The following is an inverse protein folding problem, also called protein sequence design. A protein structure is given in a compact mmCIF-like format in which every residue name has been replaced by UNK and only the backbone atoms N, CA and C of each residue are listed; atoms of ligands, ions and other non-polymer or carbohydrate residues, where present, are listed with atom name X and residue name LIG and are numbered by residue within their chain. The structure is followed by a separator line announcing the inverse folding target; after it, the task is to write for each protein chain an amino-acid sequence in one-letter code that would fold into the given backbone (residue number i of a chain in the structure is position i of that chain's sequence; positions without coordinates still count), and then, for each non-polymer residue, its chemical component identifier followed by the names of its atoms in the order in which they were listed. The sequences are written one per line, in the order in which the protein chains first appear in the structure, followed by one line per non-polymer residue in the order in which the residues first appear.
data_IF_293052751663
#
_entry.id   IF_293052751663
#
_cell.length_a   1.000
_cell.length_b   1.000
_cell.length_c   1.000
_cell.angle_alpha   90.00
_cell.angle_beta   90.00
_cell.angle_gamma   90.00
#
_symmetry.space_group_name_H-M   'P 1'
#
loop_
_entity.id
_entity.type
_entity.pdbx_description
1 polymer ?
#
# COMPACT_ATOMS: atom_id res chain seq x y z
N UNK A 1 12.86 -5.95 -10.81
CA UNK A 1 13.71 -5.26 -9.78
C UNK A 1 13.47 -3.66 -10.56
N UNK A 2 13.04 -2.52 -9.34
CA UNK A 2 13.21 -1.30 -9.92
C UNK A 2 14.37 -0.92 -10.28
N UNK A 3 13.81 -0.06 -11.61
CA UNK A 3 15.02 0.60 -12.48
C UNK A 3 15.86 1.22 -11.48
N UNK A 4 15.27 2.14 -10.48
CA UNK A 4 16.49 2.83 -9.58
C UNK A 4 17.35 2.16 -9.01
N UNK A 5 17.30 1.05 -8.47
CA UNK A 5 18.13 0.19 -7.56
C UNK A 5 19.00 -0.35 -9.06
N UNK A 6 18.13 -1.10 -9.77
CA UNK A 6 19.46 -1.62 -11.15
C UNK A 6 20.15 -0.71 -11.59
N UNK A 7 19.96 0.78 -12.08
CA UNK A 7 20.80 1.52 -12.07
C UNK A 7 22.20 2.12 -11.07
N UNK A 8 21.53 1.82 -10.07
CA UNK A 8 22.28 1.69 -8.60
C UNK A 8 23.74 0.72 -8.88
N UNK A 9 23.20 -0.45 -8.70
CA UNK A 9 23.90 -1.87 -9.17
C UNK A 9 24.77 -1.66 -10.15
N UNK A 10 24.40 -1.57 -11.49
CA UNK A 10 25.23 -1.16 -12.40
C UNK A 10 26.25 -0.09 -11.91
N UNK A 11 25.70 1.01 -11.65
CA UNK A 11 27.07 2.30 -11.33
C UNK A 11 28.42 1.77 -10.16
N UNK A 12 27.47 0.77 -9.41
CA UNK A 12 28.48 0.10 -8.69
C UNK A 12 29.72 -0.71 -9.04
N UNK A 13 29.05 -1.43 -10.06
CA UNK A 13 30.00 -2.39 -10.57
C UNK A 13 30.86 -1.52 -11.51
N UNK A 14 30.63 -0.72 -12.17
CA UNK A 14 31.73 -0.04 -13.41
C UNK A 14 32.99 0.43 -12.41
N UNK A 15 32.65 0.74 -11.06
CA UNK A 15 33.15 1.62 -10.55
C UNK A 15 33.99 0.82 -9.33
N UNK A 16 33.50 -0.28 -9.17
CA UNK A 16 34.28 -1.06 -8.02
C UNK A 16 34.79 -2.50 -8.45
N UNK A 17 34.54 -2.70 -9.34
CA UNK A 17 34.47 -4.00 -9.94
C UNK A 17 35.09 -6.19 -8.96
N UNK A 18 35.07 -5.40 -7.65
CA UNK A 18 35.46 -6.40 -6.61
C UNK A 18 35.32 -6.34 -5.53
N UNK A 19 34.72 -7.07 -4.60
CA UNK A 19 34.36 -6.81 -3.41
C UNK A 19 35.60 -6.96 -2.58
N UNK A 20 36.03 -5.67 -1.92
CA UNK A 20 37.06 -5.85 -0.79
C UNK A 20 36.79 -5.83 0.57
N UNK A 21 37.63 -5.81 1.33
CA UNK A 21 37.63 -5.18 3.26
C UNK A 21 37.07 -4.19 3.12
N UNK A 22 36.95 -3.10 2.01
CA UNK A 22 36.12 -2.04 2.79
C UNK A 22 35.18 -1.60 1.84
N UNK A 23 34.37 -2.40 1.64
CA UNK A 23 33.30 -2.67 0.87
C UNK A 23 32.13 -2.22 1.46
N UNK A 24 31.66 -2.45 3.07
CA UNK A 24 30.74 -2.24 3.26
C UNK A 24 30.83 -0.46 3.49
N UNK A 25 31.53 0.36 3.49
CA UNK A 25 31.95 1.65 3.97
C UNK A 25 31.55 2.46 2.49
N UNK A 26 32.05 1.85 1.58
CA UNK A 26 32.21 1.73 0.12
C UNK A 26 30.74 1.92 -0.18
N UNK A 27 30.17 1.02 0.12
CA UNK A 27 28.40 0.61 -0.37
C UNK A 27 28.13 1.75 0.12
N UNK A 28 28.20 2.66 1.71
CA UNK A 28 27.04 2.93 2.12
C UNK A 28 27.62 4.42 1.37
N UNK A 29 28.67 5.02 1.82
CA UNK A 29 28.95 6.10 0.67
C UNK A 29 28.26 6.24 -0.51
N UNK A 30 28.67 5.59 -1.63
CA UNK A 30 28.09 4.99 -2.94
C UNK A 30 26.68 5.30 -3.08
N UNK A 31 25.67 4.35 -1.81
CA UNK A 31 24.45 4.58 -1.69
C UNK A 31 24.04 6.30 -1.34
N UNK A 32 24.61 6.56 -0.58
CA UNK A 32 24.43 8.32 -0.04
C UNK A 32 24.54 8.78 -1.38
N UNK A 33 25.65 9.25 -1.87
CA UNK A 33 25.76 9.83 -3.40
C UNK A 33 24.96 9.65 -3.91
N UNK A 34 24.52 8.56 -4.47
CA UNK A 34 23.28 8.56 -5.11
C UNK A 34 22.10 8.64 -4.74
N UNK A 35 21.80 8.56 -4.24
CA UNK A 35 20.26 8.93 -2.88
C UNK A 35 20.47 10.32 -3.06
N UNK A 36 21.49 11.25 -2.88
CA UNK A 36 21.28 12.23 -3.44
C UNK A 36 21.14 13.34 -4.81
N UNK A 37 21.51 12.56 -5.72
CA UNK A 37 20.84 12.47 -7.01
C UNK A 37 19.64 12.20 -7.33
N UNK A 38 18.42 11.66 -6.42
CA UNK A 38 17.12 10.62 -7.20
C UNK A 38 16.20 12.16 -6.92
N UNK A 39 15.38 12.25 -7.62
CA UNK A 39 13.87 13.02 -7.09
C UNK A 39 13.00 12.13 -6.37
N UNK A 40 12.59 12.85 -5.58
CA UNK A 40 11.57 12.67 -4.70
C UNK A 40 10.47 11.25 -4.45
N UNK A 41 10.44 10.90 -5.55
CA UNK A 41 9.69 9.27 -6.11
C UNK A 41 10.72 8.37 -6.26
N UNK A 42 11.83 8.27 -6.69
CA UNK A 42 13.10 7.55 -7.33
C UNK A 42 13.40 7.70 -5.67
N UNK A 43 14.09 8.46 -4.38
CA UNK A 43 13.89 8.19 -3.61
C UNK A 43 13.53 7.46 -2.00
N UNK A 44 11.83 7.47 -2.93
CA UNK A 44 10.72 7.04 -1.70
C UNK A 44 10.77 4.93 -2.40
N UNK A 45 10.97 4.82 -3.69
CA UNK A 45 10.84 3.87 -4.43
C UNK A 45 12.41 2.82 -3.70
N UNK A 46 13.63 4.26 -4.02
CA UNK A 46 15.27 3.97 -3.37
C UNK A 46 14.60 3.49 -2.02
N UNK A 47 14.57 3.73 -0.91
CA UNK A 47 14.17 3.66 0.15
C UNK A 47 13.48 2.12 1.14
N UNK A 48 12.58 1.77 -0.15
CA UNK A 48 11.54 0.98 -0.05
C UNK A 48 12.23 -0.45 -0.35
N UNK A 49 13.20 -0.43 -1.56
CA UNK A 49 13.82 -1.53 -1.70
C UNK A 49 15.28 -1.75 -1.65
N UNK A 50 16.09 -0.68 -1.41
CA UNK A 50 17.29 -0.97 -1.01
C UNK A 50 17.93 -1.56 0.19
N UNK A 51 16.95 -1.75 1.26
CA UNK A 51 17.53 -2.52 2.82
C UNK A 51 17.33 -3.82 2.02
N UNK A 52 16.74 -4.38 1.50
CA UNK A 52 16.05 -5.81 0.83
C UNK A 52 17.65 -6.20 -0.33
N UNK A 53 17.26 -5.34 -1.13
CA UNK A 53 18.56 -5.28 -2.15
C UNK A 53 19.79 -5.98 -1.30
N UNK A 54 20.37 -5.08 -0.72
CA UNK A 54 21.98 -4.74 0.14
C UNK A 54 21.36 -6.00 0.85
N UNK A 55 20.76 -6.46 1.73
CA UNK A 55 20.18 -7.71 2.57
C UNK A 55 20.39 -9.42 1.37
N UNK A 56 20.34 -8.99 0.30
CA UNK A 56 20.41 -10.22 -0.90
C UNK A 56 22.08 -10.13 -0.82
N UNK A 57 22.72 -8.81 -1.08
CA UNK A 57 24.07 -8.70 -1.57
C UNK A 57 24.66 -9.08 -0.14
N UNK A 58 24.25 -9.28 0.89
CA UNK A 58 24.94 -9.15 2.12
C UNK A 58 24.89 -10.99 2.10
N UNK A 59 24.13 -11.58 1.92
CA UNK A 59 23.76 -12.81 2.24
C UNK A 59 24.60 -13.89 1.30
N UNK A 60 24.63 -13.12 0.08
CA UNK A 60 25.61 -14.18 -1.18
C UNK A 60 27.38 -13.85 -0.47
N UNK A 61 27.53 -13.40 0.13
CA UNK A 61 28.95 -12.50 0.59
C UNK A 61 29.32 -13.35 1.64
N UNK A 62 28.48 -13.29 2.81
CA UNK A 62 28.64 -13.31 4.15
C UNK A 62 29.79 -14.46 4.52
N UNK A 63 29.94 -15.30 4.00
CA UNK A 63 30.59 -16.70 4.16
C UNK A 63 32.48 -16.02 3.54
N UNK A 64 32.37 -15.20 3.49
CA UNK A 64 33.90 -14.21 2.01
C UNK A 64 34.12 -13.00 3.59
N UNK A 65 32.97 -12.37 4.45
CA UNK A 65 33.72 -11.68 5.30
C UNK A 65 34.18 -11.87 6.67
N UNK A 66 34.90 -11.47 7.08
CA UNK A 66 35.15 -11.28 8.11
C UNK A 66 34.58 -10.76 9.51
N UNK A 67 34.19 -11.73 10.45
CA UNK A 67 33.05 -11.52 11.74
C UNK A 67 33.01 -10.06 12.15
N UNK A 68 34.22 -9.08 12.36
CA UNK A 68 34.39 -7.38 12.21
C UNK A 68 32.95 -6.81 11.50
N UNK A 69 33.16 -7.15 10.02
CA UNK A 69 32.90 -6.50 9.14
C UNK A 69 31.58 -6.70 9.04
N UNK A 70 31.05 -8.19 8.84
CA UNK A 70 29.54 -8.67 9.54
C UNK A 70 29.11 -7.75 10.45
N UNK A 71 29.55 -7.86 11.21
CA UNK A 71 29.06 -6.95 12.55
C UNK A 71 28.89 -5.30 11.71
N UNK A 72 28.83 -4.44 11.15
CA UNK A 72 29.34 -4.18 10.72
C UNK A 72 28.02 -3.35 9.35
N UNK A 73 28.08 -4.67 8.98
CA UNK A 73 27.05 -4.77 7.85
C UNK A 73 25.53 -5.02 8.39
N UNK A 74 25.31 -5.97 9.50
CA UNK A 74 24.26 -5.43 10.20
C UNK A 74 24.19 -4.51 10.68
N UNK A 75 24.31 -3.45 11.71
CA UNK A 75 24.10 -2.38 11.93
C UNK A 75 23.67 -1.25 11.06
N UNK A 76 24.85 -1.52 9.59
CA UNK A 76 24.12 -0.56 8.33
C UNK A 76 23.20 -1.33 7.98
N UNK A 77 22.11 -2.48 7.84
CA UNK A 77 21.12 -2.60 7.55
C UNK A 77 19.55 -2.08 8.19
N UNK A 78 20.02 -2.27 9.60
CA UNK A 78 19.44 -1.53 10.48
C UNK A 78 19.35 -0.28 10.76
N UNK A 79 20.01 0.74 9.95
CA UNK A 79 20.18 1.94 9.94
C UNK A 79 19.22 2.07 8.79
N UNK A 80 19.92 1.40 7.34
CA UNK A 80 18.72 1.85 6.42
C UNK A 80 17.54 1.49 6.46
N UNK A 81 17.09 0.61 7.07
CA UNK A 81 15.44 0.24 7.42
C UNK A 81 14.67 1.21 8.19
N UNK A 82 15.26 2.67 8.66
CA UNK A 82 14.81 3.74 9.04
C UNK A 82 14.92 5.00 8.52
N UNK A 83 13.87 5.47 7.81
CA UNK A 83 13.36 6.74 7.42
C UNK A 83 14.18 8.21 7.92
N UNK A 84 14.46 8.15 9.05
CA UNK A 84 15.54 9.47 9.47
C UNK A 84 16.59 9.32 9.13
N UNK A 85 17.16 7.37 8.99
CA UNK A 85 18.44 7.54 8.10
C UNK A 85 18.94 8.42 7.12
N UNK A 86 17.92 8.28 5.93
CA UNK A 86 17.65 9.35 5.08
C UNK A 86 17.64 10.47 4.76
N UNK A 87 17.35 11.08 6.45
CA UNK A 87 17.37 12.82 6.22
C UNK A 87 16.13 13.33 5.72
N UNK A 88 14.91 11.93 5.03
CA UNK A 88 14.02 12.54 4.50
C UNK A 88 12.73 13.58 5.27
N UNK A 89 12.46 14.81 5.21
CA UNK A 89 11.08 14.56 5.42
C UNK A 89 10.43 13.99 4.45
N UNK A 90 9.95 12.93 4.74
CA UNK A 90 8.88 11.91 3.79
C UNK A 90 7.68 12.76 4.18
N UNK A 91 7.68 13.56 3.06
CA UNK A 91 6.69 14.11 2.15
C UNK A 91 6.47 12.62 1.68
N UNK A 92 5.40 11.57 2.31
CA UNK A 92 4.45 10.57 1.95
C UNK A 92 3.88 11.42 1.35
N UNK A 93 3.83 11.50 -0.04
CA UNK A 93 3.42 11.28 -1.02
C UNK A 93 2.20 10.35 -0.59
N UNK A 94 0.79 10.79 0.43
CA UNK A 94 0.07 9.37 0.80
C UNK A 94 -0.60 9.15 -0.24
N UNK A 95 -0.07 8.20 -0.38
CA UNK A 95 -0.19 6.85 -1.67
C UNK A 95 -1.28 5.89 -1.49
N UNK A 96 -1.67 6.72 0.13
CA UNK A 96 -3.09 5.55 0.84
C UNK A 96 -4.44 5.87 -0.23
N UNK A 97 -5.20 4.92 -0.68
CA UNK A 97 -6.44 4.94 -1.43
C UNK A 97 -7.20 5.72 -0.61
N UNK A 98 -7.38 5.86 0.49
CA UNK A 98 -7.91 6.77 1.44
C UNK A 98 -7.63 8.10 1.78
N UNK A 99 -8.55 8.50 2.57
CA UNK A 99 -8.17 10.18 2.57
C UNK A 99 -8.01 9.88 3.92
N UNK A 100 -8.20 9.10 4.85
CA UNK A 100 -8.07 8.57 6.45
C UNK A 100 -7.61 7.05 7.27
N UNK A 101 -7.15 6.95 7.96
CA UNK A 101 -6.80 5.77 8.70
C UNK A 101 -8.45 5.51 8.95
N UNK A 102 -9.04 6.15 9.73
CA UNK A 102 -10.15 5.38 9.72
C UNK A 102 -11.08 5.36 8.73
N UNK A 103 -11.13 5.53 7.43
CA UNK A 103 -11.78 5.29 6.19
C UNK A 103 -11.35 3.97 6.15
N UNK A 104 -9.81 3.55 5.74
CA UNK A 104 -9.41 2.77 6.00
C UNK A 104 -9.77 1.40 6.56
N UNK A 105 -9.91 1.32 8.18
CA UNK A 105 -10.17 0.73 9.09
C UNK A 105 -11.58 0.27 8.77
N UNK A 106 -12.37 1.06 8.68
CA UNK A 106 -13.73 1.29 8.38
C UNK A 106 -13.83 0.16 7.24
N UNK A 107 -13.41 0.50 6.20
CA UNK A 107 -13.11 -0.45 4.63
C UNK A 107 -13.21 -2.01 5.06
N UNK A 108 -12.09 -2.05 5.93
CA UNK A 108 -11.98 -3.43 6.54
C UNK A 108 -13.19 -4.04 7.50
N UNK A 109 -13.73 -3.28 8.14
CA UNK A 109 -14.72 -4.01 9.09
C UNK A 109 -16.03 -4.08 7.91
N UNK A 110 -16.25 -3.11 7.45
CA UNK A 110 -17.36 -3.23 6.23
C UNK A 110 -17.25 -4.54 5.56
N UNK A 111 -16.14 -5.22 4.72
CA UNK A 111 -15.86 -6.32 4.07
C UNK A 111 -15.78 -7.58 4.29
N UNK A 112 -15.63 -7.19 6.07
CA UNK A 112 -15.72 -8.54 6.77
C UNK A 112 -16.90 -8.94 6.86
N UNK A 113 -17.63 -7.49 7.06
CA UNK A 113 -19.04 -7.72 7.28
C UNK A 113 -19.84 -8.46 6.31
N UNK A 114 -19.41 -8.10 4.97
CA UNK A 114 -19.66 -8.89 3.42
C UNK A 114 -19.45 -10.26 3.75
N UNK A 115 -18.14 -10.31 3.70
CA UNK A 115 -17.69 -11.63 4.20
C UNK A 115 -18.54 -12.96 4.44
N UNK A 116 -18.73 -12.21 5.94
CA UNK A 116 -19.89 -13.43 6.83
C UNK A 116 -21.16 -13.45 6.47
N UNK A 117 -21.38 -12.63 5.56
CA UNK A 117 -23.11 -12.97 4.63
C UNK A 117 -23.14 -13.02 3.52
N UNK A 118 -21.96 -14.19 2.88
CA UNK A 118 -21.33 -14.45 1.96
C UNK A 118 -21.79 -13.43 0.48
N UNK A 119 -21.57 -12.09 0.48
CA UNK A 119 -21.57 -11.21 -0.40
C UNK A 119 -20.90 -10.13 -0.97
N UNK A 120 -19.34 -10.91 -0.32
CA UNK A 120 -17.71 -10.14 -0.83
C UNK A 120 -18.00 -10.50 -2.26
N UNK A 121 -18.73 -9.68 -3.07
CA UNK A 121 -18.60 -9.65 -4.46
C UNK A 121 -18.27 -8.93 -5.17
N UNK A 122 -17.83 -8.96 -6.76
CA UNK A 122 -17.29 -7.86 -7.32
C UNK A 122 -18.62 -6.70 -7.65
N UNK A 123 -19.60 -6.82 -8.07
CA UNK A 123 -20.45 -5.90 -7.40
C UNK A 123 -20.85 -5.04 -6.07
N UNK A 124 -20.36 -6.14 -5.29
CA UNK A 124 -20.53 -5.52 -3.45
C UNK A 124 -19.32 -4.36 -3.33
N UNK A 125 -18.21 -4.82 -3.97
CA UNK A 125 -16.92 -4.05 -4.38
C UNK A 125 -17.62 -2.60 -4.82
N UNK A 126 -18.35 -2.69 -6.02
CA UNK A 126 -18.61 -1.88 -6.43
C UNK A 126 -19.09 -0.81 -6.18
N UNK A 127 -20.31 -1.47 -5.59
CA UNK A 127 -21.18 -0.40 -4.67
C UNK A 127 -20.36 0.02 -3.39
N UNK A 128 -19.63 -0.48 -2.36
CA UNK A 128 -18.78 0.37 -1.79
C UNK A 128 -17.80 0.84 -2.24
N UNK A 129 -17.27 1.04 -3.32
CA UNK A 129 -16.67 2.06 -4.32
C UNK A 129 -17.61 3.55 -4.02
N UNK A 130 -18.69 3.64 -4.54
CA UNK A 130 -19.94 4.30 -4.83
C UNK A 130 -19.75 5.10 -3.77
N UNK A 131 -20.40 4.50 -2.46
CA UNK A 131 -20.48 5.00 -1.19
C UNK A 131 -19.46 5.77 -0.91
N UNK A 132 -18.34 5.69 -0.90
CA UNK A 132 -16.81 6.14 -0.19
C UNK A 132 -16.57 7.10 -1.08
N UNK A 133 -16.37 7.17 -2.76
CA UNK A 133 -15.78 7.57 -3.68
C UNK A 133 -16.46 8.96 -3.66
N UNK A 134 -15.19 10.06 -2.88
CA UNK A 134 -14.99 11.54 -3.64
C UNK A 134 -15.37 12.01 -1.88
N UNK A 135 -16.13 11.12 -0.73
CA UNK A 135 -15.60 11.50 0.57
C UNK A 135 -14.88 10.42 1.58
N UNK A 136 -14.54 9.40 1.34
CA UNK A 136 -13.42 8.52 1.71
C UNK A 136 -12.29 7.64 0.97
N UNK A 137 -12.36 7.90 -0.29
CA UNK A 137 -11.05 7.58 -1.81
C UNK A 137 -10.72 8.56 -1.94
N UNK A 138 -9.58 9.03 -2.51
CA UNK A 138 -8.99 10.24 -3.40
C UNK A 138 -8.35 9.41 -4.17
N UNK A 139 -8.31 8.52 -4.14
CA UNK A 139 -7.51 7.63 -5.47
C UNK A 139 -8.30 7.38 -7.04
N UNK A 140 -7.76 7.06 -8.05
CA UNK A 140 -8.47 6.68 -8.83
C UNK A 140 -8.90 5.79 -8.68
N UNK A 141 -9.65 5.49 -9.99
CA UNK A 141 -10.47 3.78 -9.78
C UNK A 141 -9.71 2.73 -10.24
N UNK A 142 -8.80 2.46 -10.87
CA UNK A 142 -7.36 1.89 -11.16
C UNK A 142 -7.14 1.24 -10.29
N UNK A 143 -6.52 2.27 -9.09
CA UNK A 143 -5.94 2.19 -7.48
C UNK A 143 -6.90 1.46 -6.87
N UNK A 144 -8.18 1.62 -6.26
CA UNK A 144 -9.06 0.88 -6.39
C UNK A 144 -9.15 -0.87 -6.65
N UNK A 145 -9.12 -0.72 -7.92
CA UNK A 145 -9.20 -2.33 -8.59
C UNK A 145 -8.01 -2.99 -7.76
N UNK A 146 -6.86 -2.17 -8.04
CA UNK A 146 -5.33 -2.81 -7.61
C UNK A 146 -5.49 -3.29 -6.01
N UNK A 147 -6.03 -2.22 -5.02
CA UNK A 147 -5.92 -2.53 -3.99
C UNK A 147 -6.93 -4.07 -3.71
N UNK A 148 -8.10 -4.17 -4.37
CA UNK A 148 -8.85 -4.86 -4.10
C UNK A 148 -8.28 -6.15 -4.39
N UNK A 149 -8.15 -6.11 -5.61
CA UNK A 149 -7.73 -7.36 -5.65
C UNK A 149 -6.38 -7.97 -5.07
N UNK A 150 -5.25 -7.56 -4.88
CA UNK A 150 -4.67 -7.97 -4.02
C UNK A 150 -5.07 -8.49 -2.16
N UNK A 151 -5.83 -7.58 -1.83
CA UNK A 151 -6.28 -7.69 -0.71
C UNK A 151 -7.80 -8.97 -0.76
N UNK A 152 -8.25 -9.36 -1.99
CA UNK A 152 -9.37 -9.96 -2.35
C UNK A 152 -9.25 -10.97 -3.86
N UNK A 153 -8.06 -11.67 -3.68
CA UNK A 153 -7.84 -12.21 -4.97
C UNK A 153 -9.20 -13.25 -5.22
N UNK A 154 -9.66 -13.94 -4.45
CA UNK A 154 -10.57 -14.96 -5.28
C UNK A 154 -11.97 -14.28 -5.56
N UNK A 155 -12.52 -13.00 -5.68
CA UNK A 155 -13.31 -11.80 -6.40
C UNK A 155 -13.57 -11.37 -7.34
N UNK A 156 -12.06 -11.72 -8.13
CA UNK A 156 -11.64 -11.58 -9.79
C UNK A 156 -12.05 -10.19 -9.89
N UNK A 157 -11.63 -9.21 -9.34
CA UNK A 157 -12.81 -7.41 -9.33
C UNK A 157 -11.90 -6.95 -10.78
N UNK A 158 -12.58 -7.14 -11.76
CA UNK A 158 -11.71 -6.56 -13.15
C UNK A 158 -12.35 -5.26 -13.50
N UNK A 159 -13.73 -4.92 -13.29
CA UNK A 159 -14.18 -3.41 -13.00
C UNK A 159 -15.37 -3.20 -12.34
N UNK A 160 -15.28 -1.54 -12.26
CA UNK A 160 -16.16 -1.21 -11.62
C UNK A 160 -17.79 -1.22 -12.61
N UNK A 161 -18.96 -1.17 -11.74
CA UNK A 161 -20.25 -1.36 -12.03
C UNK A 161 -20.38 0.05 -12.22
N UNK A 162 -21.49 0.88 -13.58
CA UNK A 162 -21.40 2.05 -12.88
C UNK A 162 -22.42 2.31 -12.07
N UNK A 163 -22.43 4.16 -11.48
CA UNK A 163 -22.75 4.35 -10.68
C UNK A 163 -24.62 3.82 -10.97
N UNK A 164 -25.06 4.07 -12.27
CA UNK A 164 -26.43 4.63 -12.52
C UNK A 164 -26.98 3.30 -11.72
N UNK A 165 -26.33 2.08 -11.60
CA UNK A 165 -26.94 0.59 -11.18
C UNK A 165 -27.53 0.77 -9.65
N UNK A 166 -26.77 1.22 -9.28
CA UNK A 166 -27.18 1.55 -7.88
C UNK A 166 -28.04 2.61 -7.53
N UNK A 167 -28.83 2.97 -8.32
CA UNK A 167 -29.67 4.16 -8.31
C UNK A 167 -31.16 3.73 -7.87
N UNK A 168 -32.11 4.81 -7.76
CA UNK A 168 -33.07 3.79 -7.14
C UNK A 168 -34.53 3.89 -8.83
N UNK A 169 -33.93 4.82 -9.53
CA UNK A 169 -34.72 4.80 -10.65
C UNK A 169 -33.97 3.41 -11.85
N UNK A 170 -33.43 2.36 -10.99
CA UNK A 170 -32.80 1.30 -12.02
C UNK A 170 -33.24 0.20 -10.90
N UNK A 171 -34.33 -0.56 -11.89
CA UNK A 171 -34.35 -1.93 -11.36
C UNK A 171 -33.97 -2.83 -10.44
N UNK A 172 -32.86 -2.95 -10.89
CA UNK A 172 -31.36 -3.54 -9.97
C UNK A 172 -31.87 -3.19 -8.42
N UNK A 173 -31.89 -2.39 -8.29
CA UNK A 173 -32.31 -1.25 -6.54
C UNK A 173 -33.20 -1.94 -5.82
N UNK A 174 -34.32 -2.32 -6.65
CA UNK A 174 -35.28 -3.20 -5.77
C UNK A 174 -34.92 -4.81 -5.72
N UNK A 175 -33.90 -5.15 -5.99
CA UNK A 175 -33.61 -7.02 -6.09
C UNK A 175 -33.40 -6.60 -4.57
N UNK A 176 -33.64 -8.12 -4.02
CA UNK A 176 -33.07 -9.03 -2.64
C UNK A 176 -31.64 -8.17 -2.27
N UNK A 177 -30.75 -8.86 -3.56
CA UNK A 177 -29.41 -9.04 -3.29
C UNK A 177 -28.98 -6.97 -2.79
N UNK A 178 -29.26 -6.65 -3.80
CA UNK A 178 -29.26 -4.44 -3.78
C UNK A 178 -29.85 -4.76 -2.35
N UNK A 179 -30.92 -4.32 -1.93
CA UNK A 179 -31.77 -4.67 -0.49
C UNK A 179 -30.75 -4.92 0.76
N UNK A 180 -30.29 -6.14 0.46
CA UNK A 180 -29.38 -6.76 1.29
C UNK A 180 -28.01 -6.10 1.63
N UNK A 181 -27.13 -6.21 0.61
CA UNK A 181 -26.58 -5.02 0.55
C UNK A 181 -25.93 -4.14 1.14
N UNK A 182 -27.62 -3.10 0.95
CA UNK A 182 -27.67 -1.98 1.41
C UNK A 182 -27.76 -1.98 3.05
N UNK A 183 -28.74 -3.06 3.33
CA UNK A 183 -28.84 -3.37 4.45
C UNK A 183 -27.66 -3.50 5.37
N UNK A 184 -27.05 -4.61 5.08
CA UNK A 184 -25.57 -5.02 5.45
C UNK A 184 -25.01 -3.65 5.51
N UNK A 185 -24.88 -2.68 4.51
CA UNK A 185 -24.09 -1.70 4.81
C UNK A 185 -24.13 -0.40 6.23
N UNK A 186 -25.39 -0.18 6.28
CA UNK A 186 -26.04 0.43 7.19
C UNK A 186 -25.93 -0.39 8.92
N UNK A 187 -25.91 -1.80 8.77
CA UNK A 187 -25.76 -2.15 10.12
C UNK A 187 -24.30 -2.00 9.98
N UNK A 188 -23.20 -2.17 9.18
CA UNK A 188 -21.94 -1.87 10.05
C UNK A 188 -21.71 -0.60 10.23
N UNK A 189 -22.06 0.21 9.69
CA UNK A 189 -21.67 1.85 9.80
C UNK A 189 -22.42 2.19 11.22
N UNK A 190 -23.68 1.69 11.49
CA UNK A 190 -24.15 1.56 12.66
C UNK A 190 -23.19 1.50 13.60
N UNK A 191 -23.18 -0.41 13.74
CA UNK A 191 -22.27 -0.94 14.28
C UNK A 191 -20.80 0.10 14.62
N UNK A 192 -20.18 0.01 13.65
CA UNK A 192 -18.84 1.29 13.77
C UNK A 192 -19.05 2.05 14.59
N UNK A 193 -19.63 3.08 14.77
CA UNK A 193 -20.61 4.13 15.15
C UNK A 193 -20.58 4.24 16.50
N UNK A 194 -21.02 3.12 16.99
CA UNK A 194 -21.37 2.84 18.16
C UNK A 194 -20.03 2.23 18.77
N UNK A 195 -18.97 1.38 18.08
CA UNK A 195 -18.11 1.13 19.09
C UNK A 195 -17.02 2.29 18.88
N UNK A 196 -16.63 3.04 17.78
CA UNK A 196 -15.60 4.34 17.76
C UNK A 196 -16.58 5.19 17.73
N UNK A 197 -16.84 5.85 18.56
CA UNK A 197 -17.63 6.99 18.92
C UNK A 197 -16.87 8.32 18.61
N UNK A 198 -15.56 8.36 18.48
CA UNK A 198 -14.42 8.97 18.22
C UNK A 198 -13.97 9.40 16.59
N UNK A 199 -14.29 8.15 15.97
CA UNK A 199 -13.85 7.47 14.65
C UNK A 199 -15.46 7.81 13.76
N UNK A 200 -16.21 8.86 14.39
CA UNK A 200 -17.50 8.52 13.34
C UNK A 200 -17.32 8.43 11.73
N UNK A 201 -17.97 8.24 11.24
CA UNK A 201 -18.08 8.08 9.54
C UNK A 201 -19.61 8.89 9.20
N UNK A 202 -19.51 9.26 8.28
CA UNK A 202 -21.18 9.86 7.32
C UNK A 202 -21.39 9.76 6.34
N UNK A 203 -22.24 9.02 6.02
CA UNK A 203 -22.51 8.57 4.42
C UNK A 203 -23.53 9.02 4.13
N UNK A 204 -24.04 10.00 2.74
CA UNK A 204 -24.98 9.81 2.55
C UNK A 204 -25.48 8.68 1.63
N UNK A 205 -26.04 7.71 2.72
CA UNK A 205 -26.51 6.29 1.81
C UNK A 205 -27.91 6.69 0.91
N UNK A 206 -27.60 6.42 0.05
CA UNK A 206 -28.96 6.84 -1.17
C UNK A 206 -30.13 6.00 0.05
N UNK A 207 -31.00 6.90 0.17
CA UNK A 207 -32.35 6.29 0.94
C UNK A 207 -33.15 5.35 0.37
N UNK A 208 -33.46 4.42 0.87
CA UNK A 208 -34.68 3.65 0.56
C UNK A 208 -35.92 4.33 0.75
#
# INVERSE_FOLDING_TARGET
MIYVIKKFDDNVREEFGTIDSEFPEHWKKQSELYFETLDVEEKQKFIKHYPNYISNVFSRYKGWIDADVLNEWKIYLDKITKPEYWNIELVIKDDSLFISPDAEQFFGYLTDSYKREDDLKAVTLSFIYHQFNGSYIKSKTSKYLEYCNDRFPAVKFSQLQQKSRFSPEEPYFESDDSIMRRKTFRKALESWNKLYPEKQLKFHLISS
#
